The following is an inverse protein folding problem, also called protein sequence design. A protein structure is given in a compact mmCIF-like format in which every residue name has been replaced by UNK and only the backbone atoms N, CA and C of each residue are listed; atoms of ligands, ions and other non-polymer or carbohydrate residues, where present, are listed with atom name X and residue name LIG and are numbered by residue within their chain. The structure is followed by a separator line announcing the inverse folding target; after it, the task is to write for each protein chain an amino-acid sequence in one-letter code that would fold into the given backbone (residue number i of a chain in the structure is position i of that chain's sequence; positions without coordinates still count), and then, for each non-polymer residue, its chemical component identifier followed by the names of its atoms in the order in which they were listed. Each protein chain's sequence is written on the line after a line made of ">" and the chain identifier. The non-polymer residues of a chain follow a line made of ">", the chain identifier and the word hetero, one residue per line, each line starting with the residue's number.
data_IF_566515314959
#
_entry.id   IF_566515314959
#
_cell.length_a   1.000
_cell.length_b   1.000
_cell.length_c   1.000
_cell.angle_alpha   90.00
_cell.angle_beta   90.00
_cell.angle_gamma   90.00
#
_symmetry.space_group_name_H-M   'P 1'
#
loop_
_entity.id
_entity.type
_entity.pdbx_description
1 polymer ?
#
# COMPACT_ATOMS: atom_id res chain seq x y z
N UNK A 1 9.89 -12.98 17.12
CA UNK A 1 9.66 -12.90 15.51
C UNK A 1 8.67 -11.22 15.29
N UNK A 2 8.74 -10.81 14.22
CA UNK A 2 8.35 -9.62 14.11
C UNK A 2 7.71 -9.19 12.59
N UNK A 3 6.35 -8.56 12.46
CA UNK A 3 5.63 -8.45 11.44
C UNK A 3 5.23 -6.75 11.75
N UNK A 4 6.23 -5.97 10.42
CA UNK A 4 5.83 -4.83 10.50
C UNK A 4 4.67 -4.08 9.32
N UNK A 5 4.24 -4.87 8.74
CA UNK A 5 2.93 -4.48 7.68
C UNK A 5 2.04 -5.41 7.61
N UNK A 6 1.15 -5.15 8.33
CA UNK A 6 -0.03 -5.80 8.42
C UNK A 6 -1.16 -4.63 8.37
N UNK A 7 -2.49 -5.15 7.65
CA UNK A 7 -4.00 -4.46 7.16
C UNK A 7 -4.80 -4.80 8.39
N UNK A 8 -6.18 -4.01 8.74
CA UNK A 8 -7.49 -4.29 9.04
C UNK A 8 -8.04 -4.14 8.64
N UNK A 9 -9.60 -4.20 9.06
CA UNK A 9 -10.52 -3.62 8.03
C UNK A 9 -10.95 -2.29 8.30
N UNK A 10 -9.92 -1.42 8.81
CA UNK A 10 -10.05 -0.51 8.71
C UNK A 10 -9.35 0.31 7.32
N UNK A 11 -8.61 -0.34 6.87
CA UNK A 11 -8.59 -0.03 5.27
C UNK A 11 -9.21 -1.19 4.14
N UNK A 12 -8.33 -2.58 3.95
CA UNK A 12 -8.10 -3.52 3.03
C UNK A 12 -8.44 -4.89 3.48
N UNK A 13 -7.90 -5.03 4.78
CA UNK A 13 -7.69 -6.08 5.75
C UNK A 13 -8.98 -6.68 5.66
N UNK A 14 -9.28 -8.23 6.14
CA UNK A 14 -10.61 -8.50 5.94
C UNK A 14 -10.13 -9.06 7.85
N UNK A 15 -9.68 -8.58 9.03
CA UNK A 15 -9.49 -9.02 10.44
C UNK A 15 -9.83 -7.72 10.55
N UNK A 16 -10.37 -7.27 11.82
CA UNK A 16 -10.96 -6.51 12.90
C UNK A 16 -9.62 -6.35 13.41
N UNK A 17 -9.72 -5.47 14.55
CA UNK A 17 -7.88 -4.91 15.31
C UNK A 17 -7.69 -6.26 15.87
N UNK A 18 -9.03 -6.20 16.95
CA UNK A 18 -9.00 -7.56 18.05
C UNK A 18 -8.58 -8.98 17.23
N UNK A 19 -8.72 -9.03 16.23
CA UNK A 19 -8.32 -10.81 15.31
C UNK A 19 -7.31 -10.60 14.74
N UNK A 20 -6.72 -9.13 14.66
CA UNK A 20 -5.18 -9.44 13.90
C UNK A 20 -4.31 -10.00 15.23
N UNK A 21 -4.97 -9.07 16.74
CA UNK A 21 -4.03 -8.94 17.88
C UNK A 21 -4.28 -10.83 18.44
N UNK A 22 -5.15 -11.34 18.63
CA UNK A 22 -5.15 -12.85 18.31
C UNK A 22 -4.63 -13.34 17.96
N UNK A 23 -4.37 -13.35 16.75
CA UNK A 23 -3.82 -13.93 15.56
C UNK A 23 -2.30 -13.73 15.93
N UNK A 24 -1.08 -12.62 16.44
CA UNK A 24 -0.15 -11.62 16.35
C UNK A 24 0.10 -12.77 17.67
N UNK A 25 -0.86 -12.62 18.89
CA UNK A 25 -0.47 -13.38 20.36
C UNK A 25 -0.10 -14.72 20.18
N UNK A 26 -0.92 -15.76 19.21
CA UNK A 26 -0.87 -16.80 18.94
C UNK A 26 0.36 -17.36 17.97
N UNK A 27 0.49 -16.49 17.39
CA UNK A 27 2.20 -16.33 16.54
C UNK A 27 3.01 -16.50 17.46
N UNK A 28 2.99 -15.62 18.62
CA UNK A 28 4.22 -15.62 19.32
C UNK A 28 5.11 -14.25 18.79
N UNK A 29 4.62 -13.36 18.17
CA UNK A 29 5.61 -12.11 17.43
C UNK A 29 5.47 -11.37 18.99
N UNK A 30 6.77 -10.66 18.52
CA UNK A 30 7.43 -10.48 19.67
C UNK A 30 6.74 -8.18 19.47
N UNK A 31 7.11 -8.32 18.22
CA UNK A 31 6.59 -6.57 17.91
C UNK A 31 5.42 -7.06 16.42
N UNK A 32 4.57 -6.11 16.28
CA UNK A 32 3.72 -6.11 15.62
C UNK A 32 3.40 -4.47 15.29
N UNK A 33 3.58 -4.46 13.77
CA UNK A 33 2.79 -2.36 13.80
C UNK A 33 1.69 -3.01 12.83
N UNK A 34 0.65 -2.16 13.13
CA UNK A 34 -0.90 -1.95 11.95
C UNK A 34 -0.31 -0.64 11.20
N UNK A 35 -0.62 -1.03 10.10
CA UNK A 35 0.12 0.07 9.04
C UNK A 35 -1.43 -0.05 7.75
N UNK A 36 -2.83 0.15 8.18
CA UNK A 36 -3.62 0.39 7.61
C UNK A 36 -3.26 1.74 6.28
N UNK A 37 -3.93 1.49 5.19
CA UNK A 37 -3.45 2.58 4.18
C UNK A 37 -4.09 3.55 4.53
N UNK A 38 -3.13 5.02 4.46
CA UNK A 38 -3.91 6.07 4.33
C UNK A 38 -5.03 6.34 6.05
N UNK A 39 -4.69 5.42 6.95
CA UNK A 39 -5.31 5.07 8.24
C UNK A 39 -4.91 4.95 9.62
N UNK A 40 -5.82 5.64 10.78
CA UNK A 40 -5.03 5.90 11.93
C UNK A 40 -6.05 5.21 12.56
N UNK A 41 -7.11 4.63 12.80
CA UNK A 41 -8.32 4.46 13.17
C UNK A 41 -8.24 3.07 13.85
N UNK A 42 -7.18 2.11 13.38
CA UNK A 42 -6.60 0.88 14.55
C UNK A 42 -5.68 1.78 15.61
N UNK A 43 -4.99 2.35 15.67
CA UNK A 43 -4.63 3.12 16.61
C UNK A 43 -5.00 3.78 17.44
N UNK A 44 -6.31 4.97 17.30
CA UNK A 44 -7.17 5.49 18.29
C UNK A 44 -8.03 4.35 18.78
N UNK A 45 -8.43 3.15 18.21
CA UNK A 45 -9.19 2.23 18.64
C UNK A 45 -8.54 1.99 19.73
N UNK A 46 -7.09 1.16 19.80
CA UNK A 46 -6.15 0.87 20.78
C UNK A 46 -5.91 1.64 21.91
N UNK A 47 -5.84 2.96 21.56
CA UNK A 47 -5.70 4.22 22.49
C UNK A 47 -6.95 4.60 23.23
N UNK A 48 -7.98 4.01 22.87
CA UNK A 48 -9.43 4.11 23.70
C UNK A 48 -9.73 2.66 24.62
N UNK A 49 -9.46 1.40 24.27
CA UNK A 49 -9.59 0.33 24.64
C UNK A 49 -8.31 -0.34 25.19
N UNK A 50 -8.52 -0.50 26.37
CA UNK A 50 -6.89 -1.15 27.18
C UNK A 50 -7.14 -2.84 27.25
N UNK A 51 -8.34 -3.46 27.57
CA UNK A 51 -8.39 -4.67 27.56
C UNK A 51 -8.11 -5.51 25.51
N UNK A 52 -8.57 -4.35 24.62
CA UNK A 52 -8.32 -4.89 23.40
C UNK A 52 -6.70 -4.45 23.35
N UNK A 53 -6.29 -3.75 23.78
CA UNK A 53 -4.34 -3.11 23.70
C UNK A 53 -3.83 -4.65 24.53
N UNK A 54 -4.47 -5.12 25.09
CA UNK A 54 -3.87 -5.95 26.43
C UNK A 54 -3.93 -7.51 25.26
N UNK A 55 -4.89 -7.67 24.71
CA UNK A 55 -4.82 -8.85 23.75
C UNK A 55 -3.66 -9.34 23.41
N UNK A 56 -2.25 -8.75 22.98
CA UNK A 56 -1.54 -9.21 22.74
C UNK A 56 -0.66 -8.57 23.70
N UNK A 57 0.48 -9.51 24.18
CA UNK A 57 1.64 -9.27 24.85
C UNK A 57 2.96 -8.62 24.17
N UNK A 58 3.02 -9.01 23.20
CA UNK A 58 3.94 -7.98 22.57
C UNK A 58 3.73 -6.74 22.39
N UNK A 59 4.93 -6.15 21.64
CA UNK A 59 4.94 -4.58 21.25
C UNK A 59 4.02 -4.36 20.42
N UNK A 60 3.42 -2.93 20.27
CA UNK A 60 2.79 -2.96 19.40
C UNK A 60 3.71 -1.29 18.89
N UNK A 61 3.99 -1.60 17.81
CA UNK A 61 4.15 0.27 16.95
C UNK A 61 3.38 1.05 16.30
N UNK A 62 3.41 2.16 16.67
CA UNK A 62 2.34 2.97 15.05
C UNK A 62 2.95 2.54 13.94
N UNK A 63 2.16 2.18 12.98
CA UNK A 63 2.41 2.26 11.66
C UNK A 63 1.26 2.69 10.33
N UNK A 64 1.82 3.48 9.45
CA UNK A 64 0.65 3.45 8.52
C UNK A 64 1.30 3.18 6.99
N UNK A 65 0.70 2.38 6.53
CA UNK A 65 0.62 2.86 4.84
C UNK A 65 0.02 3.86 4.04
N UNK A 66 1.22 4.79 3.62
CA UNK A 66 0.69 5.67 2.64
C UNK A 66 0.51 5.63 1.13
N UNK A 67 -0.39 5.89 0.60
CA UNK A 67 -0.57 6.30 -0.89
C UNK A 67 0.22 7.37 -1.23
N UNK A 68 1.09 7.17 -2.05
CA UNK A 68 2.10 8.69 -2.67
C UNK A 68 2.99 8.71 -3.62
N UNK A 69 2.65 9.53 -3.98
CA UNK A 69 3.37 9.65 -5.51
C UNK A 69 4.48 10.36 -5.88
N UNK A 70 5.83 10.17 -6.06
CA UNK A 70 6.57 10.77 -6.68
C UNK A 70 7.02 10.35 -7.96
N UNK A 71 7.78 11.40 -8.75
CA UNK A 71 8.48 11.36 -10.32
C UNK A 71 7.77 11.11 -11.11
N UNK A 72 6.44 10.87 -10.90
CA UNK A 72 4.86 10.32 -11.90
C UNK A 72 4.53 8.90 -11.50
N UNK A 73 5.72 8.38 -10.70
CA UNK A 73 5.53 7.14 -9.62
C UNK A 73 5.08 7.21 -8.70
N UNK A 74 3.60 6.15 -8.56
CA UNK A 74 2.59 5.34 -7.43
C UNK A 74 3.58 4.53 -6.80
N UNK A 75 3.25 4.93 -4.93
CA UNK A 75 3.75 3.54 -4.28
C UNK A 75 3.65 4.11 -3.51
N UNK A 76 3.98 2.87 -2.22
CA UNK A 76 3.14 3.01 -0.75
C UNK A 76 4.69 3.29 0.21
N UNK A 77 4.38 4.06 0.62
CA UNK A 77 5.39 4.36 2.09
C UNK A 77 4.86 4.19 3.29
N UNK A 78 5.31 3.06 3.90
CA UNK A 78 5.29 3.23 5.40
C UNK A 78 5.81 3.68 5.80
N UNK A 79 5.20 4.17 6.92
CA UNK A 79 5.46 4.89 8.50
C UNK A 79 5.88 4.32 9.74
N UNK A 80 6.90 4.69 10.54
CA UNK A 80 6.60 4.12 12.07
C UNK A 80 7.12 5.05 13.11
N UNK A 81 6.87 4.60 14.47
CA UNK A 81 7.43 5.03 15.19
C UNK A 81 6.72 6.63 15.56
N UNK A 82 5.73 7.14 14.80
CA UNK A 82 5.46 8.81 14.72
C UNK A 82 4.17 8.78 16.48
N UNK A 83 3.78 10.23 16.58
CA UNK A 83 3.00 11.18 17.40
C UNK A 83 1.28 10.48 16.41
N UNK A 84 0.63 9.83 16.77
CA UNK A 84 -0.77 9.95 15.72
C UNK A 84 -1.35 10.81 15.68
N UNK A 85 -1.56 11.86 16.92
CA UNK A 85 -2.05 12.93 17.26
C UNK A 85 -1.59 14.07 16.37
N UNK A 86 -0.07 14.29 16.14
CA UNK A 86 0.50 14.88 15.22
C UNK A 86 -0.06 14.70 13.99
N UNK A 87 0.29 13.68 13.55
CA UNK A 87 -0.01 13.14 11.97
C UNK A 87 -1.57 12.96 11.86
N UNK A 88 -2.51 12.96 12.36
CA UNK A 88 -4.09 12.37 12.03
C UNK A 88 -4.62 13.61 11.11
N UNK A 89 -4.07 15.06 11.61
CA UNK A 89 -4.54 16.55 10.46
C UNK A 89 -4.14 16.23 9.55
N UNK A 90 -3.36 15.63 8.76
CA UNK A 90 -2.51 15.52 7.74
C UNK A 90 -3.43 14.53 6.99
N UNK A 91 -3.43 13.32 7.93
CA UNK A 91 -4.47 11.99 6.97
C UNK A 91 -5.92 12.70 6.74
N UNK A 92 -6.23 13.15 7.56
CA UNK A 92 -7.67 13.92 7.43
C UNK A 92 -7.57 14.78 6.40
N UNK A 93 -6.58 15.72 6.14
CA UNK A 93 -6.81 17.16 5.12
C UNK A 93 -6.60 15.83 3.47
N UNK A 94 -5.56 15.13 3.62
CA UNK A 94 -5.01 14.43 2.16
C UNK A 94 -5.49 13.34 1.75
N UNK A 95 -6.12 12.19 3.14
CA UNK A 95 -6.50 10.78 2.74
C UNK A 95 -7.92 10.54 3.08
N UNK A 96 -8.77 11.60 3.59
CA UNK A 96 -10.29 11.69 3.11
C UNK A 96 -10.84 11.15 1.96
N UNK A 97 -10.52 9.93 1.66
CA UNK A 97 -11.16 10.01 0.29
C UNK A 97 -12.82 9.85 0.20
N UNK A 98 -13.84 10.94 -0.26
CA UNK A 98 -15.03 10.76 -0.21
C UNK A 98 -15.64 9.86 -1.30
N UNK A 99 -16.57 9.20 -1.04
CA UNK A 99 -17.44 8.16 -1.88
C UNK A 99 -17.14 8.95 -3.74
N UNK A 100 -17.33 10.45 -3.46
CA UNK A 100 -17.22 11.36 -4.90
C UNK A 100 -15.71 11.04 -5.81
N UNK A 101 -14.83 11.13 -4.41
CA UNK A 101 -13.32 10.98 -5.02
C UNK A 101 -12.96 9.41 -6.07
N UNK A 102 -13.53 8.17 -5.19
CA UNK A 102 -13.66 6.96 -5.90
C UNK A 102 -14.38 6.99 -6.95
N UNK A 103 -15.59 7.85 -7.18
CA UNK A 103 -16.44 7.78 -8.65
C UNK A 103 -15.43 8.54 -9.62
N UNK A 104 -15.24 9.58 -9.17
CA UNK A 104 -14.20 10.47 -9.98
C UNK A 104 -13.21 9.56 -10.43
N UNK A 105 -12.38 8.40 -10.00
CA UNK A 105 -11.16 7.87 -10.59
C UNK A 105 -11.81 6.45 -11.62
N UNK A 106 -13.12 5.90 -10.50
CA UNK A 106 -13.39 5.08 -12.12
C UNK A 106 -14.23 5.86 -13.23
N UNK A 107 -14.75 6.88 -12.89
CA UNK A 107 -14.96 7.71 -14.36
C UNK A 107 -13.73 8.01 -15.31
N UNK A 108 -12.37 8.16 -14.69
CA UNK A 108 -11.12 8.48 -15.24
C UNK A 108 -10.89 7.50 -15.80
N UNK A 109 -10.79 5.88 -15.10
CA UNK A 109 -10.63 4.61 -15.51
C UNK A 109 -10.99 4.40 -16.46
N UNK A 110 -12.73 4.45 -16.87
CA UNK A 110 -13.29 4.19 -17.71
C UNK A 110 -12.93 5.18 -19.08
N UNK A 111 -12.72 6.26 -18.84
CA UNK A 111 -12.45 7.05 -20.16
C UNK A 111 -11.03 6.88 -20.68
N UNK A 112 -10.64 6.50 -19.87
CA UNK A 112 -8.68 6.03 -20.44
C UNK A 112 -9.03 4.69 -21.29
N UNK A 113 -9.98 3.74 -20.92
CA UNK A 113 -10.16 2.16 -21.45
C UNK A 113 -11.40 2.62 -22.46
N UNK A 114 -12.36 3.59 -22.80
CA UNK A 114 -12.88 4.16 -23.93
C UNK A 114 -11.91 4.65 -25.09
N UNK A 115 -10.91 5.10 -24.54
CA UNK A 115 -10.12 5.38 -25.57
C UNK A 115 -9.09 4.82 -26.23
N UNK A 116 -9.00 3.36 -25.42
CA UNK A 116 -8.01 2.22 -25.71
C UNK A 116 -8.43 1.41 -26.75
N UNK A 117 -7.94 -0.19 -27.05
CA UNK A 117 -8.66 -0.96 -27.92
C UNK A 117 -9.23 -1.84 -26.86
N UNK A 118 -9.50 -1.96 -25.88
CA UNK A 118 -9.78 -2.68 -24.95
C UNK A 118 -11.37 -2.64 -24.81
N UNK A 119 -11.67 -4.28 -25.32
CA UNK A 119 -13.26 -4.40 -25.05
C UNK A 119 -13.73 -4.59 -23.79
N UNK A 120 -14.78 -3.84 -23.26
CA UNK A 120 -15.62 -4.06 -22.19
C UNK A 120 -16.80 -3.59 -22.21
N UNK A 121 -18.03 -3.85 -21.08
CA UNK A 121 -19.10 -3.89 -21.12
C UNK A 121 -19.12 -2.45 -20.83
N UNK A 122 -20.61 -1.58 -21.14
CA UNK A 122 -20.52 -0.53 -19.93
C UNK A 122 -21.50 -0.89 -18.61
N UNK A 123 -20.58 -0.38 -17.62
CA UNK A 123 -20.34 -0.60 -16.10
C UNK A 123 -21.05 0.71 -15.44
N UNK A 124 -21.67 0.88 -14.45
CA UNK A 124 -22.07 1.85 -13.81
C UNK A 124 -21.06 1.74 -12.32
N UNK A 125 -20.58 2.61 -11.71
CA UNK A 125 -19.38 2.53 -10.44
C UNK A 125 -20.60 2.32 -9.46
N UNK A 126 -20.57 1.05 -8.56
CA UNK A 126 -21.19 0.85 -7.52
C UNK A 126 -20.19 0.83 -6.06
N UNK A 127 -20.51 1.67 -5.37
CA UNK A 127 -19.34 2.14 -4.49
C UNK A 127 -19.29 0.82 -3.22
N UNK A 128 -20.42 0.19 -3.48
CA UNK A 128 -20.85 -1.39 -2.30
C UNK A 128 -20.18 -2.57 -2.75
N UNK A 129 -19.31 -2.24 -3.70
CA UNK A 129 -18.71 -3.30 -4.83
C UNK A 129 -17.10 -3.44 -4.40
N UNK A 130 -16.73 -1.89 -3.98
CA UNK A 130 -15.17 -1.94 -3.32
C UNK A 130 -14.77 -1.07 -4.34
N UNK A 131 -13.22 -0.49 -4.30
CA UNK A 131 -12.58 -0.16 -5.04
C UNK A 131 -12.76 -0.19 -6.42
N UNK A 132 -12.43 1.21 -7.21
CA UNK A 132 -13.13 1.10 -8.74
C UNK A 132 -12.35 -0.27 -9.30
N UNK A 133 -10.96 -0.04 -8.88
CA UNK A 133 -10.20 -1.58 -9.14
C UNK A 133 -10.94 -2.93 -9.35
N UNK A 134 -12.07 -3.19 -8.11
CA UNK A 134 -12.46 -3.95 -8.18
C UNK A 134 -13.69 -4.62 -9.41
N UNK A 135 -14.21 -3.38 -9.56
CA UNK A 135 -15.10 -2.89 -10.50
C UNK A 135 -14.38 -3.44 -12.03
N UNK A 136 -13.07 -2.77 -12.51
CA UNK A 136 -13.00 -2.57 -13.54
C UNK A 136 -11.68 -3.69 -14.26
N UNK A 137 -11.01 -4.32 -13.35
CA UNK A 137 -10.49 -5.75 -13.32
C UNK A 137 -10.90 -6.85 -14.21
N UNK A 138 -12.06 -7.24 -13.12
CA UNK A 138 -13.32 -8.47 -13.72
C UNK A 138 -13.77 -8.00 -14.93
N UNK A 139 -14.24 -6.83 -15.21
CA UNK A 139 -14.96 -6.05 -16.60
C UNK A 139 -13.45 -6.07 -17.79
N UNK A 140 -12.09 -6.19 -17.52
CA UNK A 140 -11.23 -6.36 -18.40
C UNK A 140 -10.84 -7.42 -19.04
N UNK A 141 -10.62 -8.17 -17.68
CA UNK A 141 -10.84 -9.85 -18.03
C UNK A 141 -11.30 -10.71 -17.88
N UNK A 142 -12.87 -10.16 -18.42
CA UNK A 142 -14.23 -11.05 -19.00
C UNK A 142 -13.73 -11.19 -20.39
N UNK A 143 -13.14 -10.31 -21.00
CA UNK A 143 -12.93 -10.70 -22.82
C UNK A 143 -11.02 -10.87 -22.87
N UNK A 144 -11.50 -12.52 -23.28
CA UNK A 144 -9.71 -13.09 -23.48
C UNK A 144 -8.74 -12.03 -24.60
N UNK A 145 -9.98 -11.53 -25.51
CA UNK A 145 -9.21 -10.45 -26.66
C UNK A 145 -8.48 -9.50 -26.02
N UNK A 146 -8.78 -9.45 -24.93
CA UNK A 146 -7.84 -8.22 -24.05
C UNK A 146 -6.32 -8.88 -23.85
N UNK A 147 -6.59 -9.77 -23.81
CA UNK A 147 -5.32 -10.53 -23.19
C UNK A 147 -4.25 -10.56 -23.57
N UNK A 148 -4.17 -10.62 -25.01
CA UNK A 148 -3.07 -10.09 -25.82
C UNK A 148 -1.98 -8.28 -25.44
N UNK A 149 -3.04 -7.62 -24.29
CA UNK A 149 -2.43 -6.68 -24.44
C UNK A 149 -1.53 -6.18 -22.69
N UNK A 150 -1.79 -7.08 -21.92
CA UNK A 150 -1.37 -7.89 -20.81
C UNK A 150 -0.37 -8.96 -20.40
N UNK A 151 0.52 -9.32 -19.75
CA UNK A 151 1.63 -9.85 -19.78
C UNK A 151 0.81 -10.73 -18.50
N UNK A 152 0.83 -12.39 -18.43
CA UNK A 152 0.45 -13.58 -17.97
C UNK A 152 0.15 -13.19 -16.28
N UNK A 153 0.87 -12.66 -15.79
CA UNK A 153 1.18 -11.99 -14.03
C UNK A 153 0.19 -11.09 -13.78
N UNK A 154 -0.16 -9.94 -14.64
CA UNK A 154 -0.80 -8.70 -14.81
C UNK A 154 -2.67 -9.13 -15.17
N UNK A 155 -2.73 -10.57 -16.20
CA UNK A 155 -3.94 -10.99 -16.45
C UNK A 155 -4.49 -11.63 -15.28
N UNK A 156 -3.68 -12.11 -14.60
CA UNK A 156 -4.33 -13.01 -13.64
C UNK A 156 -3.98 -12.97 -11.82
N UNK A 157 -3.55 -11.37 -11.40
CA UNK A 157 -3.30 -11.23 -10.15
C UNK A 157 -4.15 -9.52 -10.36
N UNK A 158 -4.74 -9.18 -9.65
CA UNK A 158 -5.21 -7.71 -9.38
C UNK A 158 -4.87 -6.51 -9.00
N UNK A 159 -3.42 -7.08 -8.23
CA UNK A 159 -2.85 -6.25 -7.20
C UNK A 159 -1.47 -5.71 -8.63
N UNK A 160 -1.11 -6.61 -9.18
CA UNK A 160 0.04 -6.83 -10.51
C UNK A 160 -0.67 -5.76 -11.46
N UNK A 161 -1.80 -6.48 -12.29
CA UNK A 161 -2.76 -5.61 -12.84
C UNK A 161 -2.60 -3.47 -12.67
N UNK A 162 -2.93 -3.53 -11.13
CA UNK A 162 -3.23 -2.13 -10.43
C UNK A 162 -1.78 -1.35 -10.46
N UNK A 163 -0.67 -1.93 -10.03
CA UNK A 163 0.40 -1.57 -9.97
C UNK A 163 1.34 -1.62 -11.13
N UNK A 164 1.19 -2.32 -11.93
CA UNK A 164 1.99 -2.17 -13.85
C UNK A 164 1.09 -1.61 -14.80
N UNK A 165 -0.52 -1.50 -14.35
CA UNK A 165 -0.90 -1.35 -15.55
C UNK A 165 -2.01 0.08 -15.11
N UNK A 166 -2.43 0.02 -13.89
CA UNK A 166 -3.06 1.38 -13.67
C UNK A 166 -2.24 2.48 -13.19
N UNK A 167 -1.59 2.28 -12.41
CA UNK A 167 -0.13 3.24 -12.49
C UNK A 167 0.68 3.91 -13.46
N UNK A 168 1.00 2.97 -14.79
CA UNK A 168 1.78 3.29 -15.60
C UNK A 168 1.30 4.30 -16.31
N UNK A 169 1.68 5.29 -16.75
CA UNK A 169 1.19 6.62 -17.49
C UNK A 169 1.05 5.83 -19.06
N UNK A 170 1.86 4.85 -19.31
CA UNK A 170 1.95 4.54 -20.81
C UNK A 170 1.03 3.42 -21.30
N UNK A 171 0.43 3.15 -19.85
CA UNK A 171 -0.79 2.11 -20.30
C UNK A 171 -2.57 2.41 -20.91
N UNK A 172 -3.18 1.56 -21.34
CA UNK A 172 -4.65 2.67 -22.25
C UNK A 172 -5.26 2.35 -20.79
N UNK A 173 -5.22 1.65 -19.40
CA UNK A 173 -6.14 1.55 -18.00
C UNK A 173 -5.40 2.54 -17.14
N UNK A 174 -4.55 3.44 -17.32
CA UNK A 174 -3.65 4.30 -16.85
C UNK A 174 -4.76 5.79 -16.19
N UNK A 175 -4.35 6.08 -14.61
CA UNK A 175 -5.31 7.10 -14.27
C UNK A 175 -3.64 8.02 -13.40
N UNK A 176 -3.31 9.22 -13.57
CA UNK A 176 -2.67 10.16 -13.07
C UNK A 176 -3.51 10.29 -11.86
N UNK A 177 -2.82 9.26 -10.80
CA UNK A 177 -2.96 9.25 -9.09
C UNK A 177 -2.04 10.70 -8.31
N UNK A 178 -1.58 11.52 -9.32
CA UNK A 178 -0.69 13.13 -8.58
C UNK A 178 -1.66 13.50 -8.18
N UNK A 179 -3.43 13.55 -8.70
CA UNK A 179 -4.46 14.65 -8.50
C UNK A 179 -5.10 13.83 -7.11
N UNK A 180 -4.67 12.69 -6.55
CA UNK A 180 -5.86 11.69 -5.27
C UNK A 180 -4.67 11.97 -4.71
N UNK A 181 -3.85 11.79 -4.82
CA UNK A 181 -2.40 11.32 -3.37
C UNK A 181 -1.44 12.24 -3.42
N UNK A 182 -0.64 12.85 -1.86
CA UNK A 182 0.14 13.78 -2.17
C UNK A 182 1.43 13.76 -2.72
N UNK A 183 2.03 14.32 -2.84
CA UNK A 183 3.73 13.76 -2.82
C UNK A 183 4.55 13.13 -1.67
N UNK A 184 5.35 12.42 -1.69
CA UNK A 184 5.97 11.91 -1.29
C UNK A 184 6.83 12.95 -0.19
N UNK A 185 7.84 13.22 -0.49
CA UNK A 185 8.21 14.55 0.11
C UNK A 185 7.61 15.13 0.93
N UNK A 186 5.82 15.62 0.91
CA UNK A 186 5.00 16.13 1.68
C UNK A 186 4.86 14.95 2.91
N UNK A 187 4.28 13.64 2.59
CA UNK A 187 4.32 12.91 3.37
C UNK A 187 5.31 12.88 4.49
N UNK A 188 6.43 12.24 3.50
CA UNK A 188 8.21 12.37 4.60
C UNK A 188 8.22 13.65 5.55
N UNK A 189 8.28 14.60 5.24
CA UNK A 189 8.26 15.97 5.80
C UNK A 189 7.25 16.33 6.95
N UNK A 190 5.88 15.55 6.93
CA UNK A 190 4.57 15.02 7.92
C UNK A 190 5.07 14.35 8.89
N UNK A 191 5.67 13.03 8.25
CA UNK A 191 5.96 11.99 9.21
C UNK A 191 6.91 12.43 10.35
N UNK A 192 7.77 13.38 9.28
CA UNK A 192 9.48 13.58 10.54
C UNK A 192 8.69 14.47 11.86
N UNK A 193 8.14 15.29 11.56
CA UNK A 193 6.88 16.06 12.33
C UNK A 193 6.52 15.49 13.22
N UNK A 194 5.89 14.57 13.00
CA UNK A 194 5.19 13.97 13.88
C UNK A 194 6.36 12.81 14.99
N UNK A 195 7.94 12.93 14.58
CA UNK A 195 8.86 12.13 15.04
C UNK A 195 8.90 11.03 14.49
N UNK A 196 8.41 10.29 13.53
CA UNK A 196 8.42 9.40 12.62
C UNK A 196 9.26 9.26 11.38
N UNK A 197 9.60 7.58 10.97
CA UNK A 197 10.51 7.06 10.13
C UNK A 197 9.70 7.11 8.66
N UNK A 198 10.25 7.26 7.46
CA UNK A 198 10.00 6.57 6.54
C UNK A 198 10.45 5.61 5.52
N UNK A 199 9.59 4.70 5.12
CA UNK A 199 10.24 3.70 4.40
C UNK A 199 9.52 3.38 3.29
N UNK A 200 9.85 3.16 2.06
CA UNK A 200 9.27 2.38 0.83
C UNK A 200 9.08 0.93 1.30
N UNK A 201 7.75 0.75 1.10
CA UNK A 201 7.01 -0.59 1.03
C UNK A 201 7.58 -1.58 -0.89
N UNK A 202 7.22 -2.37 -0.24
CA UNK A 202 7.29 -3.75 -1.14
C UNK A 202 8.31 -3.01 -2.58
N UNK A 203 9.33 -2.70 -2.73
CA UNK A 203 9.74 -2.22 -4.29
C UNK A 203 9.43 -2.77 -5.23
N UNK A 204 10.04 -4.11 -4.90
CA UNK A 204 9.43 -4.82 -6.39
C UNK A 204 8.35 -4.64 -6.76
N UNK A 205 7.32 -4.80 -6.33
CA UNK A 205 5.84 -4.51 -6.58
C UNK A 205 5.27 -3.79 -8.10
N UNK A 206 6.36 -2.66 -7.99
CA UNK A 206 5.95 -1.27 -8.98
C UNK A 206 6.48 -1.02 -10.19
N UNK A 207 6.80 -2.59 -10.99
CA UNK A 207 6.98 -2.42 -12.28
C UNK A 207 7.91 -1.32 -12.98
N UNK A 208 9.19 -0.88 -11.60
CA UNK A 208 10.16 0.14 -12.58
C UNK A 208 11.03 -0.43 -13.25
N UNK A 209 11.87 0.47 -13.79
CA UNK A 209 13.03 -0.41 -15.00
C UNK A 209 14.10 -0.66 -14.31
N UNK A 210 14.70 0.09 -12.94
CA UNK A 210 15.51 -0.04 -12.36
C UNK A 210 14.91 0.52 -10.74
N UNK A 211 14.65 -0.28 -10.26
CA UNK A 211 14.59 -0.41 -8.78
C UNK A 211 15.43 0.25 -7.76
N UNK A 212 16.33 0.25 -7.93
CA UNK A 212 18.08 0.78 -7.00
C UNK A 212 18.04 2.32 -7.72
N UNK A 213 18.27 2.68 -8.57
CA UNK A 213 17.80 3.77 -9.18
C UNK A 213 16.99 4.60 -8.72
N UNK A 214 15.52 4.53 -8.46
CA UNK A 214 14.31 4.82 -7.57
C UNK A 214 14.87 5.08 -6.17
N UNK A 215 15.21 3.65 -5.42
CA UNK A 215 15.58 3.95 -4.42
C UNK A 215 16.47 5.08 -3.93
N UNK A 216 17.94 5.39 -4.97
CA UNK A 216 18.71 6.19 -4.69
C UNK A 216 18.04 7.72 -4.51
N UNK A 217 17.36 8.01 -5.75
CA UNK A 217 16.64 9.13 -6.02
C UNK A 217 15.88 9.61 -4.63
N UNK A 218 15.11 8.55 -4.19
CA UNK A 218 14.24 8.51 -2.61
C UNK A 218 14.94 8.88 -2.03
N UNK A 219 16.20 8.28 -1.46
CA UNK A 219 17.06 8.31 -0.69
C UNK A 219 18.31 9.76 -0.88
N UNK A 220 18.51 10.21 -1.89
CA UNK A 220 19.03 11.28 -1.95
C UNK A 220 18.08 12.87 -1.70
N UNK A 221 16.84 12.62 -2.17
CA UNK A 221 15.95 13.55 -1.68
C UNK A 221 15.48 13.75 -0.55
N UNK A 222 15.98 12.91 0.56
CA UNK A 222 15.28 12.72 1.81
C UNK A 222 14.14 11.80 2.23
N UNK A 223 13.23 11.44 1.21
CA UNK A 223 12.02 11.00 0.94
C UNK A 223 12.20 9.73 2.09
N UNK A 224 12.75 8.90 2.10
CA UNK A 224 13.00 7.82 2.83
C UNK A 224 13.81 7.67 3.66
N UNK A 225 13.90 6.92 5.11
CA UNK A 225 14.82 6.61 6.08
C UNK A 225 15.34 5.36 6.23
N UNK A 226 14.26 4.41 4.87
CA UNK A 226 14.67 2.46 5.44
C UNK A 226 13.90 2.19 4.11
N UNK A 227 14.01 0.84 4.06
CA UNK A 227 13.62 -0.28 2.54
C UNK A 227 12.70 -1.18 3.45
N UNK A 228 11.78 -1.05 3.19
CA UNK A 228 10.83 -2.91 2.89
C UNK A 228 12.31 -3.86 2.65
N UNK A 229 12.58 -4.84 3.30
CA UNK A 229 13.67 -5.28 2.75
C UNK A 229 13.27 -6.66 3.16
N UNK A 230 12.07 -7.65 3.93
CA UNK A 230 11.46 -8.57 3.80
C UNK A 230 10.14 -8.26 3.91
N UNK A 231 9.59 -9.02 2.53
CA UNK A 231 7.92 -8.93 2.08
C UNK A 231 7.91 -10.19 1.76
N UNK A 232 6.54 -10.62 2.06
CA UNK A 232 6.15 -12.09 1.65
C UNK A 232 6.01 -12.85 0.62
N UNK A 233 6.17 -11.34 -0.37
CA UNK A 233 5.79 -11.86 -2.15
C UNK A 233 7.61 -11.87 -2.49
N UNK A 234 8.34 -11.54 -1.59
CA UNK A 234 10.54 -11.47 -2.18
C UNK A 234 10.48 -12.73 -2.00
N UNK A 235 11.77 -13.04 -3.12
CA UNK A 235 12.53 -14.04 -3.33
C UNK A 235 13.79 -13.48 -2.57
N UNK A 236 14.05 -14.75 -1.46
CA UNK A 236 15.20 -14.54 -0.97
C UNK A 236 16.52 -13.63 -1.40
N UNK A 237 16.98 -14.07 -3.35
CA UNK A 237 17.82 -13.04 -3.54
C UNK A 237 17.47 -11.86 -3.88
N UNK A 238 16.09 -10.96 -3.71
CA UNK A 238 15.67 -10.13 -3.61
C UNK A 238 16.16 -9.30 -2.50
N UNK A 239 15.54 -10.00 -0.93
CA UNK A 239 15.81 -9.97 0.37
C UNK A 239 17.07 -9.30 -0.07
N UNK A 240 18.41 -10.37 -0.30
CA UNK A 240 19.54 -9.82 -0.10
C UNK A 240 20.37 -8.57 -0.88
N UNK A 241 19.64 -8.57 -1.66
CA UNK A 241 20.35 -7.28 -2.66
C UNK A 241 19.48 -6.19 -2.14
N UNK A 242 18.45 -6.12 -1.61
CA UNK A 242 18.13 -4.74 -0.45
C UNK A 242 18.84 -4.77 0.62
N UNK A 243 19.00 -5.73 1.32
CA UNK A 243 20.13 -6.33 2.71
C UNK A 243 21.23 -5.10 2.57
N UNK A 244 21.82 -5.40 1.02
CA UNK A 244 23.38 -5.32 0.81
C UNK A 244 23.08 -3.88 0.46
N UNK A 245 22.02 -3.12 -0.28
CA UNK A 245 21.86 -1.70 -0.71
C UNK A 245 21.32 -1.10 1.00
N UNK A 246 20.58 -1.59 1.54
CA UNK A 246 20.66 -0.75 2.86
C UNK A 246 22.00 -0.48 3.95
N UNK A 247 22.66 -1.53 3.69
CA UNK A 247 23.74 -1.67 4.52
C UNK A 247 25.01 -0.74 3.87
N UNK A 248 25.24 -0.08 2.65
CA UNK A 248 26.04 0.43 1.82
C UNK A 248 25.45 1.88 1.71
N UNK A 249 24.28 1.82 2.16
CA UNK A 249 23.41 3.69 2.50
C UNK A 249 23.36 3.65 3.63
N UNK A 250 23.21 3.12 4.70
CA UNK A 250 23.21 3.10 6.02
C UNK A 250 21.49 3.48 6.24
N UNK A 251 20.50 2.63 5.37
CA UNK A 251 19.35 2.99 5.79
C UNK A 251 18.62 2.04 6.83
N UNK A 252 17.80 2.25 7.21
CA UNK A 252 17.12 1.44 8.23
C UNK A 252 16.15 0.33 7.32
N UNK A 253 16.07 -0.99 7.69
CA UNK A 253 15.86 -2.43 7.22
C UNK A 253 14.04 -2.15 7.94
N UNK A 254 13.29 -2.69 7.55
CA UNK A 254 11.59 -3.39 8.08
C UNK A 254 11.68 -4.61 7.04
N UNK A 255 10.57 -4.71 7.45
CA UNK A 255 9.94 -6.01 6.85
C UNK A 255 8.62 -6.75 7.84
N UNK A 256 7.73 -7.01 7.02
CA UNK A 256 6.59 -7.81 7.30
C UNK A 256 5.50 -8.74 6.27
N UNK A 257 4.06 -9.12 6.83
CA UNK A 257 3.82 -10.00 6.08
C UNK A 257 2.83 -9.27 4.54
N UNK A 258 2.79 -8.30 4.68
CA UNK A 258 1.25 -7.14 4.32
C UNK A 258 -0.01 -8.67 4.02
N UNK A 259 0.05 -8.68 5.46
CA UNK A 259 -0.97 -9.53 5.36
C UNK A 259 -2.81 -8.72 5.41
N UNK A 260 -3.01 -8.79 4.31
CA UNK A 260 -4.64 -8.62 4.06
C UNK A 260 -5.64 -9.38 4.79
N UNK A 261 -5.24 -10.88 4.12
CA UNK A 261 -6.47 -11.80 4.10
C UNK A 261 -5.55 -13.28 4.53
N UNK A 262 -5.99 -14.05 5.64
CA UNK A 262 -5.88 -15.83 4.97
C UNK A 262 -7.41 -16.19 4.58
N UNK A 263 -6.75 -16.73 3.50
CA UNK A 263 -7.54 -17.32 2.50
C UNK A 263 -7.54 -18.66 3.38
N UNK A 264 -8.86 -18.70 4.10
CA UNK A 264 -9.56 -20.13 4.50
C UNK A 264 -9.58 -21.10 3.49
N UNK A 265 -8.67 -22.32 3.63
CA UNK A 265 -8.34 -23.23 2.58
C UNK A 265 -9.77 -23.78 3.09
N UNK A 266 -10.60 -23.90 1.96
CA UNK A 266 -11.78 -24.55 1.74
C UNK A 266 -11.46 -26.64 1.57
#
# INVERSE_FOLDING_TARGET
>A
MIDLHTHTNYSDGTWDTKRLLEEAEKTKLEVLAITDHDKLDAHFELGKDENLRNTFTGKIKTGIEFNTVYDGVHFHMLAYDFDIHKLQPFVHKYYNLRKSDLRLEFEKMMKSIKKSNLKIDEIIYDEKKGWPIDIIYPAVTKYDENRKYFKDEEWNDIDVFFNSCVTNKNFPVAVNFEIHYPNAKLVAEEVRKAGGKTFIAHVYRYNLEDEIAFLDMLKNDKIIDGVEVYHSSFTEKQSEKLLEYCNENNLLISGGTDCHRRKEKR
#
